data_IF_168916479026
#
_entry.id   IF_168916479026
#
_cell.length_a   1.000
_cell.length_b   1.000
_cell.length_c   1.000
_cell.angle_alpha   90.00
_cell.angle_beta   90.00
_cell.angle_gamma   90.00
#
_symmetry.space_group_name_H-M   'P 1'
#
loop_
_entity.id
_entity.type
_entity.pdbx_description
1 polymer ?
#
# COMPACT_ATOMS: atom_id res chain seq x y z
N UNK A 1 -20.14 2.79 -3.65
CA UNK A 1 -18.61 3.41 -2.79
C UNK A 1 -17.83 3.64 -4.15
N UNK A 2 -17.79 2.89 -5.12
CA UNK A 2 -16.94 3.82 -5.97
C UNK A 2 -16.49 4.50 -6.70
N UNK A 3 -17.67 5.58 -6.50
CA UNK A 3 -18.12 6.89 -6.67
C UNK A 3 -17.82 8.22 -5.74
N UNK A 4 -17.37 7.21 -4.35
CA UNK A 4 -17.09 8.35 -3.53
C UNK A 4 -15.80 8.40 -2.90
N UNK A 5 -15.25 6.91 -2.90
CA UNK A 5 -13.89 6.43 -2.39
C UNK A 5 -13.18 6.70 -3.72
N UNK A 6 -12.14 7.39 -3.08
CA UNK A 6 -11.21 7.78 -3.88
C UNK A 6 -9.38 8.34 -3.50
N UNK A 7 -8.64 7.43 -4.30
CA UNK A 7 -7.38 6.84 -3.48
C UNK A 7 -6.71 8.05 -4.81
N UNK A 8 -5.63 9.14 -4.05
CA UNK A 8 -4.50 10.01 -4.93
C UNK A 8 -3.48 9.16 -4.45
N UNK A 9 -2.50 8.85 -5.52
CA UNK A 9 -1.37 8.36 -5.76
C UNK A 9 -0.33 9.20 -6.01
N UNK A 10 0.82 10.33 -4.88
CA UNK A 10 1.83 9.99 -5.13
C UNK A 10 2.69 10.13 -6.20
N UNK A 11 3.86 10.76 -6.71
CA UNK A 11 4.01 10.38 -8.26
C UNK A 11 5.43 10.21 -8.30
N UNK A 12 6.05 10.43 -6.80
CA UNK A 12 7.68 11.14 -6.20
C UNK A 12 8.08 9.75 -6.57
N UNK A 13 9.74 9.20 -6.49
CA UNK A 13 9.88 8.35 -6.46
C UNK A 13 9.91 7.17 -7.79
N UNK A 14 10.98 6.60 -7.92
CA UNK A 14 11.17 5.74 -9.17
C UNK A 14 11.17 4.07 -9.12
N UNK A 15 10.57 3.53 -9.80
CA UNK A 15 10.78 2.19 -9.90
C UNK A 15 11.93 1.94 -9.92
N UNK A 16 12.49 0.28 -9.44
CA UNK A 16 11.59 -0.22 -9.13
C UNK A 16 11.06 -0.07 -7.15
N UNK A 17 11.90 1.13 -6.56
CA UNK A 17 11.59 1.33 -5.55
C UNK A 17 10.21 1.70 -4.99
N UNK A 18 9.66 2.74 -6.26
CA UNK A 18 8.25 2.76 -5.56
C UNK A 18 7.52 2.76 -7.19
N UNK A 19 5.86 2.52 -6.97
CA UNK A 19 5.40 2.39 -7.69
C UNK A 19 5.68 0.61 -8.71
N UNK A 20 6.15 -0.19 -8.10
CA UNK A 20 6.23 -1.24 -8.41
C UNK A 20 6.40 -2.50 -7.30
N UNK A 21 5.58 -3.56 -7.42
CA UNK A 21 5.38 -4.53 -6.37
C UNK A 21 5.73 -5.87 -7.11
N UNK A 22 6.01 -6.80 -6.29
CA UNK A 22 5.76 -8.38 -7.34
C UNK A 22 4.23 -8.92 -7.07
N UNK A 23 4.27 -9.36 -8.17
CA UNK A 23 2.55 -9.77 -8.46
C UNK A 23 2.46 -11.28 -8.41
N UNK A 24 3.71 -11.47 -8.18
CA UNK A 24 3.62 -13.33 -7.36
C UNK A 24 4.22 -13.70 -5.95
N UNK A 25 3.77 -14.56 -5.10
CA UNK A 25 4.46 -15.49 -4.34
C UNK A 25 3.51 -14.48 -2.65
N UNK A 26 3.83 -14.31 -1.67
CA UNK A 26 3.11 -14.10 -0.45
C UNK A 26 3.06 -12.33 -0.69
N UNK A 27 4.06 -11.55 -1.07
CA UNK A 27 3.70 -10.43 -1.10
C UNK A 27 3.53 -9.92 -2.44
N UNK A 28 2.29 -10.72 -3.39
CA UNK A 28 1.54 -10.13 -4.75
C UNK A 28 0.55 -9.14 -4.31
N UNK A 29 0.06 -9.18 -3.43
CA UNK A 29 -0.92 -8.19 -2.81
C UNK A 29 -0.82 -6.98 -2.93
N UNK A 30 0.97 -6.42 -2.78
CA UNK A 30 1.07 -5.25 -2.37
C UNK A 30 1.63 -4.61 -4.03
N UNK A 31 2.24 -5.64 -5.13
CA UNK A 31 1.97 -5.22 -6.21
C UNK A 31 0.59 -5.59 -7.08
N UNK A 32 -0.21 -5.77 -6.76
CA UNK A 32 -1.56 -5.86 -7.77
C UNK A 32 -2.21 -5.10 -6.84
N UNK A 33 -2.17 -4.42 -5.61
CA UNK A 33 -2.61 -2.89 -5.30
C UNK A 33 -2.00 -1.78 -6.25
N UNK A 34 -0.94 -2.12 -6.13
CA UNK A 34 -0.04 -0.36 -7.17
C UNK A 34 -0.67 -0.80 -8.72
N UNK A 35 -0.48 -1.98 -8.95
CA UNK A 35 -0.54 -1.81 -10.47
C UNK A 35 -1.97 -1.67 -10.62
N UNK A 36 -2.72 -1.97 -9.88
CA UNK A 36 -4.12 -1.43 -9.69
C UNK A 36 -4.37 0.28 -10.07
N UNK A 37 -3.99 0.94 -8.70
CA UNK A 37 -4.84 2.09 -8.24
C UNK A 37 -3.85 3.01 -9.79
N UNK A 38 -2.52 2.39 -9.92
CA UNK A 38 -1.61 3.18 -10.94
C UNK A 38 -2.09 2.76 -12.84
N UNK A 39 -2.88 1.52 -12.84
CA UNK A 39 -2.92 0.90 -14.73
C UNK A 39 -4.08 2.14 -15.35
N UNK A 40 -4.38 3.26 -14.75
CA UNK A 40 -5.19 4.52 -15.27
C UNK A 40 -6.89 4.08 -15.32
N UNK A 41 -6.85 2.54 -15.24
CA UNK A 41 -8.50 2.17 -15.38
C UNK A 41 -9.19 1.90 -14.04
N UNK A 42 -8.75 1.85 -12.91
CA UNK A 42 -8.70 1.80 -11.54
C UNK A 42 -10.25 2.94 -11.60
N UNK A 43 -11.58 2.67 -11.41
CA UNK A 43 -12.46 3.21 -10.58
C UNK A 43 -12.13 4.26 -9.45
N UNK A 44 -11.34 3.42 -8.61
CA UNK A 44 -11.16 4.18 -6.91
C UNK A 44 -9.86 5.09 -7.24
N UNK A 45 -9.42 5.04 -8.66
CA UNK A 45 -7.90 6.38 -8.79
C UNK A 45 -8.82 7.61 -8.64
N UNK A 46 -8.17 8.70 -8.38
CA UNK A 46 -8.43 10.04 -7.80
C UNK A 46 -7.92 10.46 -9.18
N UNK A 47 -8.70 11.25 -10.01
CA UNK A 47 -8.33 12.30 -11.04
C UNK A 47 -7.10 13.64 -10.42
N UNK A 48 -7.69 14.01 -9.43
CA UNK A 48 -6.87 15.10 -8.68
C UNK A 48 -6.66 14.97 -7.28
N UNK A 49 -5.81 15.54 -6.71
CA UNK A 49 -5.97 15.25 -4.82
C UNK A 49 -7.24 16.04 -4.62
N UNK A 50 -7.80 16.93 -5.29
CA UNK A 50 -9.13 17.02 -4.28
C UNK A 50 -9.84 16.66 -4.90
N UNK A 51 -10.62 15.55 -5.32
CA UNK A 51 -11.47 14.24 -5.29
C UNK A 51 -10.96 13.10 -4.01
N UNK A 52 -9.83 13.19 -3.73
CA UNK A 52 -8.88 11.94 -2.92
C UNK A 52 -10.06 12.29 -1.39
N UNK A 53 -10.10 10.75 -1.32
CA UNK A 53 -10.48 10.54 0.19
C UNK A 53 -9.37 10.38 1.08
N UNK A 54 -8.69 9.24 0.61
CA UNK A 54 -7.07 9.00 0.96
C UNK A 54 -5.98 9.32 -0.06
N UNK A 55 -5.03 9.10 0.36
CA UNK A 55 -3.84 9.57 -0.16
C UNK A 55 -2.54 8.18 0.10
N UNK A 56 -2.23 7.69 -1.07
CA UNK A 56 -1.51 7.00 -0.98
C UNK A 56 0.28 6.90 -1.07
N UNK A 57 0.56 6.37 -0.78
CA UNK A 57 2.58 6.24 -0.66
C UNK A 57 3.23 5.17 -1.36
N UNK A 58 3.31 5.55 -2.40
CA UNK A 58 3.13 3.61 -3.81
C UNK A 58 4.99 3.35 -2.80
N UNK A 59 5.37 2.75 -1.97
CA UNK A 59 6.46 2.29 -1.55
C UNK A 59 6.40 0.84 -1.76
N UNK A 60 7.41 0.37 -2.19
CA UNK A 60 7.39 -1.15 -2.94
C UNK A 60 8.43 -1.39 -1.91
N UNK A 61 8.06 -1.30 -0.36
CA UNK A 61 9.08 -2.55 1.05
C UNK A 61 9.68 -3.80 0.35
N UNK A 62 8.74 -4.36 -0.55
CA UNK A 62 9.51 -5.90 -0.83
C UNK A 62 10.76 -5.84 -2.07
N UNK A 63 10.27 -4.70 -2.52
CA UNK A 63 11.80 -4.21 -3.42
C UNK A 63 12.58 -3.36 -3.39
N UNK A 64 12.57 -2.39 -2.12
CA UNK A 64 13.90 -2.11 -1.51
C UNK A 64 14.52 -2.72 -0.59
N UNK A 65 13.62 -4.47 0.06
CA UNK A 65 14.54 -5.21 0.48
C UNK A 65 15.29 -5.97 -0.66
N UNK A 66 14.54 -6.23 -1.93
CA UNK A 66 15.09 -6.92 -3.12
C UNK A 66 16.51 -6.18 -3.58
N UNK A 67 16.43 -5.15 -3.76
CA UNK A 67 17.40 -4.12 -4.60
C UNK A 67 18.33 -3.36 -3.51
N UNK A 68 17.70 -3.02 -2.16
CA UNK A 68 18.89 -2.07 -1.49
C UNK A 68 19.69 -3.20 -0.76
N UNK A 69 18.83 -4.02 -0.42
CA UNK A 69 19.53 -5.35 0.92
C UNK A 69 20.41 -6.38 0.16
N UNK A 70 20.63 -6.29 -1.03
CA UNK A 70 21.27 -7.47 -1.53
C UNK A 70 23.00 -7.02 -2.09
N UNK A 71 23.84 -8.28 -1.89
CA UNK A 71 24.20 -8.93 -0.85
C UNK A 71 23.65 -8.09 0.73
N UNK A 72 22.68 -9.47 1.48
CA UNK A 72 22.87 -9.10 3.05
C UNK A 72 23.90 -8.92 3.86
N UNK A 73 24.12 -7.26 4.27
CA UNK A 73 24.97 -7.24 4.84
C UNK A 73 24.79 -6.96 6.59
N UNK A 74 23.51 -7.20 7.06
CA UNK A 74 22.99 -5.91 7.77
C UNK A 74 21.24 -6.72 7.23
N UNK A 75 21.02 -6.78 8.96
CA UNK A 75 19.45 -6.83 9.28
C UNK A 75 18.61 -5.76 9.45
N UNK A 76 19.06 -4.38 9.62
CA UNK A 76 19.10 -3.23 10.46
C UNK A 76 18.02 -2.75 9.40
N UNK A 77 17.20 -2.13 10.17
CA UNK A 77 15.97 -1.28 9.06
C UNK A 77 16.25 0.15 8.57
N UNK A 78 17.61 0.89 9.30
CA UNK A 78 17.64 2.10 9.03
C UNK A 78 17.75 2.23 7.53
N UNK A 79 18.22 1.49 6.41
CA UNK A 79 18.20 1.80 4.86
C UNK A 79 16.48 2.25 4.47
N UNK A 80 15.77 0.65 5.23
CA UNK A 80 14.38 0.87 5.10
C UNK A 80 13.61 2.38 5.34
N UNK A 81 13.85 2.25 6.65
CA UNK A 81 13.50 3.69 7.56
C UNK A 81 13.94 5.06 7.03
N UNK A 82 14.88 5.07 5.96
CA UNK A 82 15.65 6.32 5.87
C UNK A 82 14.69 6.17 4.21
N UNK A 83 15.05 5.59 3.32
CA UNK A 83 14.29 6.12 2.17
C UNK A 83 12.70 6.32 2.22
N UNK A 84 11.64 5.22 2.97
CA UNK A 84 10.28 6.25 3.49
C UNK A 84 9.95 7.22 4.17
N UNK A 85 11.44 7.44 4.89
CA UNK A 85 10.94 8.83 5.73
C UNK A 85 11.37 9.60 4.94
N UNK A 86 12.41 9.52 3.96
CA UNK A 86 12.71 10.62 2.86
C UNK A 86 11.59 10.77 1.93
N UNK A 87 11.10 9.70 1.50
CA UNK A 87 9.72 9.96 0.34
C UNK A 87 8.63 10.78 1.62
N UNK A 88 8.52 10.46 2.29
CA UNK A 88 7.10 11.21 2.92
C UNK A 88 7.53 12.76 3.34
N UNK A 89 8.59 12.81 3.98
CA UNK A 89 9.31 14.21 4.44
C UNK A 89 9.11 14.93 2.81
N UNK A 90 9.51 14.76 1.71
CA UNK A 90 9.46 15.29 0.91
C UNK A 90 8.04 15.75 0.35
N UNK A 91 6.78 14.64 0.50
CA UNK A 91 5.76 14.54 0.39
C UNK A 91 5.30 16.02 1.18
N UNK A 92 5.47 15.77 2.45
CA UNK A 92 4.75 16.72 3.20
C UNK A 92 5.11 17.55 3.42
N UNK A 93 6.15 18.26 2.78
CA UNK A 93 7.04 19.56 2.71
C UNK A 93 6.78 20.56 0.85
N UNK A 94 6.39 19.02 -0.04
CA UNK A 94 5.83 19.64 -0.66
C UNK A 94 4.35 19.95 -1.01
N UNK A 95 3.72 19.19 -0.70
CA UNK A 95 1.92 19.10 -0.82
C UNK A 95 1.24 19.70 0.57
N UNK A 96 0.45 20.43 0.31
CA UNK A 96 -0.85 21.08 1.62
C UNK A 96 -1.47 19.96 2.17
N UNK A 97 -1.55 18.96 1.80
CA UNK A 97 -2.42 17.77 1.82
C UNK A 97 -2.37 16.51 3.29
N UNK A 98 -0.94 16.90 3.41
CA UNK A 98 -0.51 16.07 4.47
C UNK A 98 -0.81 16.88 5.65
N UNK A 99 -0.81 18.46 5.73
CA UNK A 99 -1.24 18.98 6.87
C UNK A 99 -2.31 18.92 7.16
N UNK A 100 -2.96 19.05 6.07
CA UNK A 100 -4.91 19.20 6.91
C UNK A 100 -5.21 17.88 7.52
N UNK A 101 -4.62 17.05 8.02
CA UNK A 101 -4.69 15.55 8.62
C UNK A 101 -3.71 15.26 9.79
N UNK A 102 -2.20 15.82 9.36
CA UNK A 102 -1.03 15.36 9.79
C UNK A 102 -0.96 13.60 9.78
N UNK A 103 -1.08 13.48 8.32
CA UNK A 103 -1.10 11.98 7.85
C UNK A 103 -2.22 11.23 7.66
N UNK A 104 -3.13 11.29 8.67
CA UNK A 104 -4.36 10.49 8.93
C UNK A 104 -4.58 10.20 7.96
N UNK A 105 -4.98 10.47 6.81
CA UNK A 105 -5.12 10.32 5.46
C UNK A 105 -3.96 9.63 4.52
N UNK A 106 -3.56 9.88 4.83
CA UNK A 106 -2.07 8.93 4.25
C UNK A 106 -1.64 7.40 4.62
N UNK A 107 -1.74 6.65 3.42
CA UNK A 107 -0.90 5.49 3.90
C UNK A 107 0.26 4.81 3.06
N UNK A 108 0.51 4.14 3.19
CA UNK A 108 0.94 3.01 2.28
C UNK A 108 0.94 1.06 2.02
N UNK A 109 0.63 0.65 1.56
CA UNK A 109 0.77 -0.87 2.02
C UNK A 109 1.86 -1.66 1.41
N UNK A 110 1.98 -2.99 2.48
CA UNK A 110 3.12 -3.68 2.49
C UNK A 110 2.58 -5.09 2.79
N UNK A 111 2.76 -6.18 2.42
CA UNK A 111 3.49 -7.54 3.15
C UNK A 111 4.00 -7.72 4.04
N UNK A 112 5.20 -7.46 3.11
CA UNK A 112 6.62 -7.57 3.90
C UNK A 112 6.51 -7.59 5.26
N UNK A 113 6.98 -8.73 5.91
CA UNK A 113 7.54 -8.61 7.81
C UNK A 113 8.08 -7.33 8.79
N UNK A 114 8.66 -6.91 7.34
CA UNK A 114 9.40 -5.53 7.94
C UNK A 114 8.38 -4.00 7.94
N UNK A 115 7.94 -3.95 7.32
CA UNK A 115 6.88 -2.95 7.08
C UNK A 115 6.60 -2.18 8.32
N UNK A 116 5.83 -2.90 9.29
CA UNK A 116 5.67 -2.50 10.72
C UNK A 116 6.92 -1.30 11.46
N UNK A 117 8.33 -1.72 11.24
CA UNK A 117 9.48 -1.32 11.40
C UNK A 117 9.40 0.15 10.99
N UNK A 118 9.41 0.46 9.76
CA UNK A 118 9.49 2.11 8.99
C UNK A 118 8.77 2.83 9.64
N UNK A 119 8.15 2.98 10.48
CA UNK A 119 7.33 3.63 11.12
C UNK A 119 8.06 4.16 12.50
N UNK A 120 8.84 2.83 12.87
CA UNK A 120 9.78 2.99 14.22
C UNK A 120 10.78 4.48 14.20
N UNK A 121 11.28 4.82 13.46
CA UNK A 121 12.61 5.80 13.17
C UNK A 121 11.59 7.17 13.60
N UNK A 122 10.59 7.75 13.86
CA UNK A 122 9.98 9.19 13.37
C UNK A 122 8.53 9.20 13.85
N UNK A 123 8.37 8.81 15.52
CA UNK A 123 7.09 8.55 15.87
C UNK A 123 6.36 9.82 15.80
N UNK A 124 6.76 10.60 15.70
CA UNK A 124 5.57 12.75 15.25
C UNK A 124 5.42 12.19 13.84
N UNK A 125 6.30 11.96 13.05
CA UNK A 125 5.92 11.89 11.67
C UNK A 125 4.86 10.92 11.45
N UNK A 126 5.33 10.14 12.06
CA UNK A 126 4.34 8.40 11.43
C UNK A 126 3.66 8.40 12.65
N UNK A 127 2.71 9.09 13.56
CA UNK A 127 1.40 9.05 14.43
C UNK A 127 0.71 8.88 13.99
N UNK A 128 -0.32 9.71 13.08
CA UNK A 128 -1.58 9.36 12.55
C UNK A 128 -1.53 8.47 11.11
N UNK A 129 -0.01 8.14 10.35
CA UNK A 129 0.08 8.01 9.44
C UNK A 129 -0.62 6.31 9.19
N UNK A 130 -1.51 5.78 8.00
CA UNK A 130 -1.79 4.19 8.44
C UNK A 130 -1.04 3.57 7.76
N UNK A 131 -0.72 2.21 8.24
CA UNK A 131 -0.40 1.22 7.43
C UNK A 131 -1.45 0.27 7.14
N UNK A 132 -1.15 0.11 5.82
CA UNK A 132 -1.94 -1.21 5.12
C UNK A 132 -1.19 -2.23 5.51
N UNK A 133 -1.32 -3.35 6.07
CA UNK A 133 -0.29 -4.82 6.52
C UNK A 133 -0.71 -5.69 5.98
N UNK A 134 -0.37 -6.87 5.75
CA UNK A 134 -0.67 -8.34 5.47
C UNK A 134 -0.50 -8.84 6.58
N UNK A 135 -0.64 -8.21 7.83
CA UNK A 135 -0.83 -8.78 9.30
C UNK A 135 -1.76 -8.18 10.01
N UNK A 136 -1.68 -9.32 11.10
CA UNK A 136 -2.30 -7.78 11.94
C UNK A 136 -2.25 -8.41 13.45
N UNK A 137 -1.02 -8.31 13.86
CA UNK A 137 -0.49 -9.27 14.54
C UNK A 137 0.13 -7.62 15.65
N UNK A 138 -0.32 -7.41 16.76
CA UNK A 138 -0.28 -6.31 17.49
C UNK A 138 0.86 -6.47 18.22
N UNK A 139 1.17 -8.04 18.58
CA UNK A 139 2.67 -8.37 19.10
C UNK A 139 3.89 -7.97 18.41
N UNK A 140 3.71 -7.55 17.06
CA UNK A 140 4.93 -7.28 15.58
C UNK A 140 4.52 -5.54 15.38
N UNK A 141 3.76 -4.76 16.60
CA UNK A 141 3.34 -3.36 16.04
C UNK A 141 2.20 -2.91 15.25
N UNK A 142 1.48 -4.09 14.91
CA UNK A 142 0.30 -3.52 14.76
C UNK A 142 -0.51 -3.14 15.38
N UNK A 143 -1.35 -1.67 14.94
CA UNK A 143 -2.24 -0.98 15.79
C UNK A 143 -2.99 -0.81 15.19
N UNK A 144 -4.82 -1.62 15.80
CA UNK A 144 -5.83 -2.01 15.56
C UNK A 144 -6.57 -0.42 15.10
N UNK A 145 -6.44 0.53 15.58
CA UNK A 145 -7.32 1.83 15.78
C UNK A 145 -7.12 2.86 14.36
N UNK A 146 -5.79 2.25 13.89
CA UNK A 146 -4.90 2.86 13.09
C UNK A 146 -4.95 2.40 11.93
N UNK A 147 -4.33 1.35 11.83
CA UNK A 147 -3.70 0.19 10.45
C UNK A 147 -5.07 -0.56 10.52
N UNK A 148 -4.87 -1.24 8.92
CA UNK A 148 -5.44 -1.57 7.99
C UNK A 148 -5.20 -3.20 7.71
N UNK A 149 -5.54 -4.31 7.82
CA UNK A 149 -5.14 -5.62 8.04
C UNK A 149 -5.82 -5.89 6.22
N UNK A 150 -4.64 -6.83 5.60
CA UNK A 150 -5.16 -7.31 4.30
C UNK A 150 -4.69 -8.73 4.13
N UNK A 151 -5.68 -9.79 3.75
CA UNK A 151 -5.03 -11.14 3.54
C UNK A 151 -3.69 -10.94 2.79
N UNK A 152 -3.26 -11.80 3.57
CA UNK A 152 -1.81 -11.96 2.88
C UNK A 152 -2.43 -13.45 1.33
N UNK A 153 -2.13 -13.04 0.22
CA UNK A 153 -2.83 -14.18 -0.71
C UNK A 153 -1.59 -14.49 -1.52
N UNK A 154 -0.98 -15.89 -1.46
CA UNK A 154 0.11 -16.50 -2.01
C UNK A 154 0.05 -16.70 -3.65
N UNK A 155 0.50 -15.84 -4.28
CA UNK A 155 0.15 -16.31 -5.78
C UNK A 155 1.11 -16.92 -6.45
N UNK A 156 0.65 -18.12 -7.10
CA UNK A 156 1.99 -18.72 -7.79
C UNK A 156 2.36 -17.98 -9.01
N UNK A 157 3.22 -17.99 -9.90
CA UNK A 157 4.34 -17.64 -10.67
C UNK A 157 3.84 -18.22 -12.05
N UNK A 158 2.50 -17.57 -12.96
CA UNK A 158 2.11 -17.97 -14.05
C UNK A 158 0.62 -17.20 -14.25
N UNK A 159 -0.05 -18.25 -14.44
CA UNK A 159 -1.78 -17.98 -14.94
C UNK A 159 -2.46 -17.33 -13.78
N UNK A 160 -2.65 -16.16 -13.56
CA UNK A 160 -3.66 -15.66 -12.48
C UNK A 160 -4.83 -17.43 -12.18
N UNK A 161 -5.31 -17.68 -11.28
CA UNK A 161 -6.52 -18.90 -11.05
C UNK A 161 -8.24 -18.21 -11.63
N UNK A 162 -9.14 -19.44 -12.05
CA UNK A 162 -10.40 -19.07 -12.04
C UNK A 162 -10.53 -18.20 -10.84
N UNK A 163 -11.52 -17.53 -11.40
CA UNK A 163 -12.95 -16.33 -10.80
C UNK A 163 -13.40 -16.83 -9.62
N UNK A 164 -13.55 -16.28 -8.70
CA UNK A 164 -14.38 -16.59 -7.50
C UNK A 164 -15.52 -15.12 -7.94
N UNK A 165 -16.97 -15.72 -8.32
CA UNK A 165 -17.69 -14.42 -8.77
C UNK A 165 -18.57 -14.04 -7.70
N UNK A 166 -17.69 -13.02 -6.68
CA UNK A 166 -18.83 -12.33 -5.92
C UNK A 166 -19.58 -11.42 -6.84
N UNK A 167 -20.82 -10.52 -5.93
CA UNK A 167 -22.05 -9.76 -6.31
C UNK A 167 -20.93 -8.36 -7.04
N UNK A 168 -21.28 -7.80 -8.25
CA UNK A 168 -20.76 -6.99 -9.22
C UNK A 168 -20.26 -5.37 -7.91
N UNK A 169 -19.31 -4.83 -8.57
CA UNK A 169 -18.60 -3.50 -7.44
C UNK A 169 -19.63 -2.52 -7.28
N UNK A 170 -20.90 -2.47 -7.80
CA UNK A 170 -21.85 -1.69 -7.64
C UNK A 170 -23.05 -1.76 -6.68
N UNK A 171 -23.37 -2.89 -6.34
CA UNK A 171 -23.78 -3.62 -5.00
C UNK A 171 -22.84 -3.86 -3.94
N UNK A 172 -21.82 -3.77 -4.04
CA UNK A 172 -20.72 -3.65 -2.76
C UNK A 172 -21.09 -2.31 -1.85
N UNK A 173 -21.16 -2.90 -0.31
CA UNK A 173 -21.05 -1.49 0.56
C UNK A 173 -19.52 -1.77 1.37
N UNK A 174 -18.68 -2.65 1.15
CA UNK A 174 -17.53 -2.74 1.67
C UNK A 174 -16.29 -3.05 0.88
N UNK A 175 -15.17 -2.10 1.15
CA UNK A 175 -14.20 -2.03 0.32
C UNK A 175 -12.90 -3.43 1.20
N UNK A 176 -12.55 -4.12 0.26
CA UNK A 176 -11.73 -5.14 0.04
C UNK A 176 -10.91 -5.32 -1.07
N UNK A 177 -9.47 -5.65 -0.67
CA UNK A 177 -8.37 -5.32 -1.87
C UNK A 177 -8.13 -6.21 -2.44
N UNK A 178 -8.58 -7.41 -3.89
CA UNK A 178 -7.89 -8.59 -4.59
C UNK A 178 -7.69 -8.06 -6.17
N UNK A 179 -7.19 -9.08 -6.68
CA UNK A 179 -6.89 -8.52 -8.02
C UNK A 179 -6.51 -10.28 -8.78
N UNK A 180 -7.98 -10.36 -10.49
CA UNK A 180 -8.32 -11.95 -10.49
C UNK A 180 -8.14 -11.48 -12.23
N UNK A 181 -7.03 -11.89 -12.85
CA UNK A 181 -7.37 -11.43 -14.49
C UNK A 181 -7.02 -10.73 -15.04
N UNK A 182 -6.21 -9.76 -14.74
CA UNK A 182 -6.32 -8.40 -15.14
C UNK A 182 -7.30 -6.96 -14.99
N UNK A 183 -8.72 -8.01 -13.70
CA UNK A 183 -9.28 -6.93 -13.26
C UNK A 183 -8.92 -6.80 -11.56
N UNK A 184 -8.11 -6.11 -11.36
CA UNK A 184 -8.51 -5.39 -10.20
C UNK A 184 -10.05 -5.45 -10.07
N UNK A 185 -10.48 -6.10 -8.63
CA UNK A 185 -11.82 -6.26 -7.70
C UNK A 185 -11.69 -5.89 -6.51
N UNK A 186 -12.14 -5.45 -6.10
CA UNK A 186 -12.24 -5.10 -4.24
C UNK A 186 -13.33 -5.94 -3.33
N UNK A 187 -12.42 -7.19 -3.87
CA UNK A 187 -13.67 -8.16 -3.01
C UNK A 187 -12.95 -8.53 -1.48
N UNK A 188 -14.43 -9.10 -0.46
CA UNK A 188 -14.83 -9.51 0.54
C UNK A 188 -14.22 -10.72 1.05
N UNK A 189 -13.88 -10.89 2.29
CA UNK A 189 -13.88 -12.31 3.15
C UNK A 189 -14.70 -12.08 3.57
N UNK A 190 -15.66 -13.18 3.93
CA UNK A 190 -16.76 -13.82 4.53
C UNK A 190 -17.21 -12.66 6.16
#
# INVERSE_FOLDING_TARGET
MEKRFKIWTYREGEAPLFHKGPLNDIYAIEGHFMDEIENGKSRFAAASPEEATVFYIPVGIVNIIRFVYRPYITYSRDRLQNIVKDYISLVSDRYPYWNRSRGADHFFLSCHDWAPDVTAVDPELYKHFIRALCNANASEGFKPIRDVSLPEIKIKYGKLGLTHNGEPPHNRKHLAVEKFQGQSVFTDIL
#
